data_IF_590420304358
#
_entry.id   IF_590420304358
#
_cell.length_a   1.000
_cell.length_b   1.000
_cell.length_c   1.000
_cell.angle_alpha   90.00
_cell.angle_beta   90.00
_cell.angle_gamma   90.00
#
_symmetry.space_group_name_H-M   'P 1'
#
loop_
_entity.id
_entity.type
_entity.pdbx_description
1 polymer ?
#
# COMPACT_ATOMS: atom_id res chain seq x y z
N UNK A 1 3.33 27.12 50.52
CA UNK A 1 2.64 26.51 49.30
C UNK A 1 3.62 26.64 48.02
N UNK A 2 3.50 28.41 47.71
CA UNK A 2 4.78 29.46 46.97
C UNK A 2 6.33 28.24 47.06
N UNK A 3 6.94 28.08 48.02
CA UNK A 3 8.46 27.75 48.34
C UNK A 3 7.97 26.31 47.93
N UNK A 4 7.08 25.45 48.18
CA UNK A 4 7.46 23.88 47.91
C UNK A 4 7.34 24.13 46.15
N UNK A 5 6.20 24.35 45.70
CA UNK A 5 6.19 24.35 44.36
C UNK A 5 8.01 24.82 43.49
N UNK A 6 8.37 26.11 43.96
CA UNK A 6 9.78 26.27 43.06
C UNK A 6 10.67 25.26 43.77
N UNK A 7 10.85 24.87 45.09
CA UNK A 7 11.60 23.39 45.64
C UNK A 7 11.61 21.67 44.60
N UNK A 8 10.46 22.23 44.53
CA UNK A 8 10.08 21.12 43.73
C UNK A 8 10.53 21.09 41.98
N UNK A 9 9.75 22.25 41.70
CA UNK A 9 10.00 23.01 40.42
C UNK A 9 12.30 22.33 40.06
N UNK A 10 13.04 22.87 40.96
CA UNK A 10 14.58 22.46 41.07
C UNK A 10 14.56 21.23 41.25
N UNK A 11 14.52 20.61 42.39
CA UNK A 11 14.30 18.92 42.31
C UNK A 11 14.09 18.30 41.09
N UNK A 12 13.12 18.36 40.59
CA UNK A 12 13.08 17.94 39.06
C UNK A 12 13.71 18.62 37.74
N UNK A 13 14.37 19.45 37.78
CA UNK A 13 14.91 20.23 37.00
C UNK A 13 14.35 20.83 36.09
N UNK A 14 12.78 21.25 35.98
CA UNK A 14 11.89 22.03 35.70
C UNK A 14 12.68 23.40 35.50
N UNK A 15 13.37 24.00 36.08
CA UNK A 15 14.38 25.50 36.90
C UNK A 15 15.73 25.24 36.65
N UNK A 16 16.16 26.01 36.08
CA UNK A 16 17.95 25.81 36.06
C UNK A 16 18.38 26.34 37.59
N UNK A 17 19.98 26.31 37.74
CA UNK A 17 20.08 27.10 38.45
C UNK A 17 19.81 28.21 39.14
N UNK A 18 19.55 29.27 38.01
CA UNK A 18 19.12 30.78 38.10
C UNK A 18 17.37 31.17 38.01
N UNK A 19 16.80 29.60 38.57
CA UNK A 19 15.08 29.68 38.37
C UNK A 19 14.68 29.87 36.79
N UNK A 20 15.40 29.86 36.24
CA UNK A 20 14.87 29.69 34.59
C UNK A 20 14.13 28.40 34.43
N UNK A 21 12.78 28.63 33.72
CA UNK A 21 12.24 27.17 33.37
C UNK A 21 13.49 26.69 32.08
N UNK A 22 13.67 25.48 32.24
CA UNK A 22 14.73 24.48 31.50
C UNK A 22 13.17 23.98 30.28
N UNK A 23 13.96 24.75 29.14
CA UNK A 23 13.25 24.06 28.05
C UNK A 23 14.19 22.83 27.37
N UNK A 24 12.62 21.76 27.29
CA UNK A 24 13.01 20.61 26.96
C UNK A 24 13.07 19.71 27.96
N UNK A 25 13.52 18.52 28.23
CA UNK A 25 13.90 17.47 29.18
C UNK A 25 15.32 18.36 29.71
N UNK A 26 15.03 17.86 31.18
CA UNK A 26 16.70 18.31 31.94
C UNK A 26 17.79 17.85 31.19
N UNK A 27 18.47 18.10 31.56
CA UNK A 27 19.97 18.29 31.10
C UNK A 27 20.52 16.58 31.91
N UNK A 28 20.01 16.49 33.06
CA UNK A 28 20.01 15.55 33.56
C UNK A 28 19.75 14.23 33.26
N UNK A 29 18.75 14.17 32.57
CA UNK A 29 17.35 13.32 32.23
C UNK A 29 17.83 13.13 30.74
N UNK A 30 18.35 13.97 29.96
CA UNK A 30 18.80 13.95 28.54
C UNK A 30 20.23 13.04 28.90
N UNK A 31 21.44 13.04 29.53
CA UNK A 31 22.96 12.74 29.62
C UNK A 31 22.60 11.32 30.51
N UNK A 32 21.46 10.77 30.91
CA UNK A 32 21.31 9.77 32.04
C UNK A 32 20.82 8.32 31.26
N UNK A 33 21.00 7.40 32.15
CA UNK A 33 20.72 5.90 32.05
C UNK A 33 19.76 5.79 30.88
N UNK A 34 19.19 4.66 30.33
CA UNK A 34 18.36 4.02 29.51
C UNK A 34 16.81 4.00 30.37
N UNK A 35 16.87 3.87 31.59
CA UNK A 35 15.94 3.81 32.32
C UNK A 35 15.64 5.32 32.20
N UNK A 36 16.28 5.82 32.24
CA UNK A 36 15.83 7.44 32.46
C UNK A 36 14.94 7.85 31.22
N UNK A 37 15.52 7.83 29.60
CA UNK A 37 15.06 7.84 28.66
C UNK A 37 13.18 7.22 28.87
N UNK A 38 13.29 5.55 29.78
CA UNK A 38 12.36 5.12 29.12
C UNK A 38 10.98 5.62 30.25
N UNK A 39 11.60 6.48 31.85
CA UNK A 39 10.69 7.29 32.64
C UNK A 39 10.59 8.42 31.53
N UNK A 40 11.20 8.92 31.05
CA UNK A 40 10.85 10.91 29.82
C UNK A 40 9.81 9.88 28.95
N UNK A 41 9.91 8.92 28.34
CA UNK A 41 9.01 8.76 27.36
C UNK A 41 7.41 8.32 27.77
N UNK A 42 7.52 7.20 29.28
CA UNK A 42 6.52 7.28 29.95
C UNK A 42 5.99 7.90 30.49
N UNK A 43 6.43 9.38 30.85
CA UNK A 43 5.49 10.53 31.75
C UNK A 43 5.10 11.39 30.15
N UNK A 44 6.00 11.76 29.17
CA UNK A 44 5.35 12.35 27.84
C UNK A 44 4.18 11.59 27.18
N UNK A 45 3.95 9.90 27.11
CA UNK A 45 2.61 9.74 26.76
C UNK A 45 1.98 9.49 27.74
N UNK A 46 1.98 9.52 28.82
CA UNK A 46 0.86 9.29 29.87
C UNK A 46 0.40 10.95 30.08
N UNK A 47 1.26 11.80 29.83
CA UNK A 47 0.59 13.45 29.78
C UNK A 47 0.06 13.81 28.89
N UNK A 48 0.57 13.82 27.46
CA UNK A 48 0.16 13.93 25.87
C UNK A 48 0.35 13.00 25.25
N UNK A 49 0.15 12.24 25.36
CA UNK A 49 0.52 10.39 23.71
C UNK A 49 -0.84 10.00 23.59
N UNK A 50 -0.86 9.80 22.53
CA UNK A 50 -2.16 9.25 21.54
C UNK A 50 -1.62 7.98 20.71
N UNK A 51 -1.97 6.63 20.83
CA UNK A 51 -1.78 5.68 19.83
C UNK A 51 -3.45 4.98 19.27
N UNK A 52 -2.91 5.31 17.87
CA UNK A 52 -4.02 5.09 16.84
C UNK A 52 -4.22 3.88 17.16
N UNK A 53 -5.93 3.40 17.38
CA UNK A 53 -5.88 2.24 17.00
C UNK A 53 -5.64 1.33 16.16
N UNK A 54 -5.33 0.58 15.93
CA UNK A 54 -4.82 -0.61 14.27
C UNK A 54 -5.80 -0.55 13.44
N UNK A 55 -5.41 -0.25 12.23
CA UNK A 55 -6.02 0.43 10.63
C UNK A 55 -5.07 0.31 9.62
N UNK A 56 -5.38 1.06 8.67
CA UNK A 56 -4.71 1.71 7.52
C UNK A 56 -3.16 1.75 8.04
N UNK A 57 -2.90 2.55 8.65
CA UNK A 57 -1.47 2.90 9.52
C UNK A 57 -1.43 2.93 11.28
N UNK A 58 -0.06 2.48 11.26
CA UNK A 58 -0.49 2.68 13.21
C UNK A 58 0.56 3.85 13.01
N UNK A 59 0.42 4.24 14.26
CA UNK A 59 1.07 5.93 14.63
C UNK A 59 1.07 6.17 16.38
N UNK A 60 2.19 6.29 16.71
CA UNK A 60 2.14 6.69 18.01
C UNK A 60 2.51 8.41 18.27
N UNK A 61 2.07 8.64 18.84
CA UNK A 61 2.10 10.34 18.78
C UNK A 61 1.94 10.86 20.38
N UNK A 62 2.91 12.12 20.19
CA UNK A 62 3.17 12.92 21.52
C UNK A 62 3.23 14.06 20.96
N UNK A 63 2.16 15.36 21.84
CA UNK A 63 2.08 16.82 21.82
C UNK A 63 3.39 16.96 22.25
N UNK A 64 3.89 17.97 22.28
CA UNK A 64 5.45 18.74 23.64
C UNK A 64 5.06 20.03 23.28
N UNK A 65 5.17 20.65 23.88
CA UNK A 65 5.34 22.33 24.70
C UNK A 65 5.89 22.92 23.52
N UNK A 66 6.73 22.57 23.33
CA UNK A 66 7.82 23.03 21.99
C UNK A 66 8.84 22.47 21.42
N UNK A 67 9.64 22.95 20.44
CA UNK A 67 10.50 22.21 19.58
C UNK A 67 11.32 21.48 19.65
N UNK A 68 11.76 22.23 21.18
CA UNK A 68 12.83 21.55 21.89
C UNK A 68 12.74 19.98 22.87
N UNK A 69 11.74 19.60 23.37
CA UNK A 69 10.92 18.87 24.05
C UNK A 69 10.72 18.23 22.85
N UNK A 70 10.24 18.46 21.61
CA UNK A 70 10.49 17.55 20.73
C UNK A 70 11.41 16.60 20.50
N UNK A 71 12.54 17.88 20.09
CA UNK A 71 13.71 17.01 19.92
C UNK A 71 14.85 15.99 20.56
N UNK A 72 14.15 16.69 22.42
CA UNK A 72 14.83 16.12 23.17
C UNK A 72 14.01 14.43 23.31
N UNK A 73 12.96 14.28 23.26
CA UNK A 73 12.09 13.31 23.19
C UNK A 73 12.92 12.18 21.86
N UNK A 74 12.88 12.74 20.95
CA UNK A 74 13.43 12.34 19.32
C UNK A 74 14.59 11.58 19.98
N UNK A 75 15.42 12.33 20.31
CA UNK A 75 17.05 11.65 21.29
C UNK A 75 16.97 10.78 22.36
N UNK A 76 16.02 10.58 22.98
CA UNK A 76 15.40 9.63 24.08
C UNK A 76 15.07 8.21 23.50
N UNK A 77 14.05 8.56 22.11
CA UNK A 77 14.30 7.46 21.70
C UNK A 77 15.50 6.81 21.20
N UNK A 78 15.88 7.46 20.07
CA UNK A 78 16.40 6.95 19.60
C UNK A 78 17.68 5.95 20.49
N UNK A 79 18.14 6.64 21.91
CA UNK A 79 18.77 6.01 22.76
C UNK A 79 17.98 4.22 23.36
N UNK A 80 16.70 4.47 22.97
CA UNK A 80 15.81 3.40 22.89
C UNK A 80 16.19 2.08 21.75
N UNK A 81 16.65 3.23 21.17
CA UNK A 81 17.23 2.01 19.29
C UNK A 81 15.62 2.15 18.52
N UNK A 82 15.02 3.13 18.46
CA UNK A 82 13.79 3.59 17.98
C UNK A 82 13.48 4.86 17.59
N UNK A 83 13.11 4.68 15.89
CA UNK A 83 13.14 5.78 15.39
C UNK A 83 11.71 6.81 15.02
N UNK A 84 11.73 7.97 15.88
CA UNK A 84 11.07 8.79 15.91
C UNK A 84 11.28 10.55 15.17
N UNK A 85 10.07 10.58 14.57
CA UNK A 85 10.68 12.02 14.18
C UNK A 85 9.75 12.83 14.88
N UNK A 86 10.40 14.25 14.87
CA UNK A 86 9.64 15.49 15.09
C UNK A 86 9.25 16.15 14.02
N UNK A 87 7.60 16.55 14.40
CA UNK A 87 6.55 17.68 13.46
C UNK A 87 6.19 18.50 13.79
N UNK A 88 5.99 19.44 13.41
CA UNK A 88 5.13 20.56 13.49
C UNK A 88 3.61 20.38 12.79
N UNK A 89 2.46 20.23 13.28
CA UNK A 89 1.53 20.19 12.58
C UNK A 89 0.55 21.12 13.59
N UNK A 90 0.30 22.15 12.51
CA UNK A 90 -0.61 23.35 12.58
C UNK A 90 -0.42 24.32 14.13
N UNK A 91 0.84 25.05 13.75
CA UNK A 91 1.91 25.26 14.84
C UNK A 91 1.76 24.70 16.12
N UNK A 92 1.71 23.47 16.40
CA UNK A 92 1.66 22.22 17.66
C UNK A 92 2.85 21.56 16.86
N UNK A 93 3.62 21.47 17.96
CA UNK A 93 4.95 20.18 17.67
C UNK A 93 4.78 19.02 18.34
N UNK A 94 4.90 17.99 17.54
CA UNK A 94 4.54 16.53 17.75
C UNK A 94 5.83 15.22 17.66
N UNK A 95 5.89 14.77 18.28
CA UNK A 95 6.86 13.50 18.58
C UNK A 95 6.21 12.25 17.37
N UNK A 96 6.55 11.69 16.83
CA UNK A 96 5.52 10.65 15.74
C UNK A 96 6.37 9.14 15.47
N UNK A 97 5.96 8.14 16.00
CA UNK A 97 6.45 6.83 15.76
C UNK A 97 5.62 6.64 14.56
N UNK A 98 5.49 5.60 13.25
CA UNK A 98 4.60 5.37 12.02
C UNK A 98 4.78 3.56 12.44
N UNK A 99 6.01 3.11 12.39
CA UNK A 99 6.24 1.71 12.60
C UNK A 99 5.91 1.27 13.69
N UNK A 100 5.06 0.00 13.24
CA UNK A 100 4.16 -0.69 14.49
C UNK A 100 5.09 -1.84 15.54
N UNK A 101 5.79 -2.02 14.57
CA UNK A 101 6.99 -3.20 16.15
C UNK A 101 7.48 -2.22 16.28
N UNK A 102 8.59 -0.92 15.96
CA UNK A 102 9.00 -0.04 17.04
C UNK A 102 7.82 0.68 18.02
N UNK A 103 6.52 0.67 17.65
CA UNK A 103 5.32 1.12 18.60
C UNK A 103 5.19 -0.01 19.78
N UNK A 104 5.05 -1.12 19.02
CA UNK A 104 5.18 -2.29 20.40
C UNK A 104 6.18 -2.52 20.98
N UNK A 105 7.35 -2.31 20.46
CA UNK A 105 8.64 -2.27 21.58
C UNK A 105 8.78 -1.01 22.52
N UNK A 106 8.39 0.02 21.47
CA UNK A 106 8.55 1.32 23.04
C UNK A 106 7.19 0.90 23.99
N UNK A 107 6.11 0.52 23.31
CA UNK A 107 4.96 0.45 24.63
C UNK A 107 6.05 -0.57 25.93
N UNK A 108 6.02 -1.85 25.42
CA UNK A 108 6.62 -3.14 26.03
C UNK A 108 7.93 -2.33 26.96
N UNK A 109 8.57 -1.48 26.74
CA UNK A 109 9.85 -0.74 27.42
C UNK A 109 9.17 0.59 28.27
N UNK A 110 8.15 0.58 28.44
CA UNK A 110 7.31 1.80 28.92
C UNK A 110 6.48 0.85 30.24
N UNK A 111 6.58 -0.44 29.96
CA UNK A 111 5.85 -1.27 30.65
C UNK A 111 4.05 -1.62 30.74
N UNK A 112 3.70 -1.44 29.25
CA UNK A 112 2.52 -1.41 29.19
C UNK A 112 2.01 -3.02 28.40
N UNK A 113 2.78 -4.62 29.07
CA UNK A 113 2.65 -5.23 28.25
C UNK A 113 1.31 -6.31 27.87
N UNK A 114 0.43 -6.14 28.87
CA UNK A 114 -1.34 -6.47 28.73
C UNK A 114 -1.80 -5.41 27.37
N UNK A 115 -1.28 -4.17 27.50
CA UNK A 115 -2.22 -3.14 26.44
C UNK A 115 -1.50 -3.37 25.32
N UNK A 116 0.11 -3.66 25.17
CA UNK A 116 0.70 -4.19 23.63
C UNK A 116 0.18 -5.47 23.19
N UNK A 117 0.08 -6.47 23.58
CA UNK A 117 -0.59 -7.68 23.54
C UNK A 117 -2.02 -7.70 23.12
N UNK A 118 -2.42 -7.42 23.65
CA UNK A 118 -3.75 -6.70 22.85
C UNK A 118 -3.79 -6.07 21.69
N UNK A 119 -3.48 -5.00 21.86
CA UNK A 119 -3.03 -4.14 20.46
C UNK A 119 -2.57 -5.04 19.23
N UNK A 120 -1.29 -5.57 19.73
CA UNK A 120 -0.52 -6.29 18.50
C UNK A 120 -1.42 -7.40 17.79
N UNK A 121 -2.39 -8.25 18.62
CA UNK A 121 -3.50 -8.95 18.00
C UNK A 121 -4.49 -8.57 16.89
N UNK A 122 -4.97 -7.09 18.19
CA UNK A 122 -5.85 -6.33 16.46
C UNK A 122 -5.09 -5.98 15.58
N UNK A 123 -3.46 -5.59 15.52
CA UNK A 123 -3.15 -5.18 14.68
C UNK A 123 -2.42 -6.64 13.51
N UNK A 124 -2.41 -7.36 13.74
CA UNK A 124 -2.07 -8.53 12.93
C UNK A 124 -3.16 -9.14 12.30
N UNK A 125 -4.72 -9.24 13.25
CA UNK A 125 -5.89 -9.36 12.64
C UNK A 125 -6.42 -8.61 11.35
N UNK A 126 -6.24 -7.29 11.47
CA UNK A 126 -6.33 -6.45 10.62
C UNK A 126 -5.52 -6.31 9.38
N UNK A 127 -4.16 -6.72 9.68
CA UNK A 127 -2.99 -6.74 8.61
C UNK A 127 -3.36 -7.97 7.22
N UNK A 128 -3.88 -9.57 8.27
CA UNK A 128 -4.39 -10.17 7.58
C UNK A 128 -5.48 -10.24 6.60
N UNK A 129 -6.91 -9.53 7.07
CA UNK A 129 -7.49 -9.02 6.48
C UNK A 129 -7.88 -8.19 5.06
N UNK A 130 -6.33 -7.08 5.41
CA UNK A 130 -6.23 -5.70 4.33
C UNK A 130 -5.73 -6.75 3.18
N UNK A 131 -4.56 -7.75 3.71
CA UNK A 131 -3.90 -8.69 2.44
C UNK A 131 -4.92 -9.62 1.64
N UNK A 132 -5.79 -10.28 2.53
CA UNK A 132 -7.05 -10.85 1.56
C UNK A 132 -7.58 -10.27 0.82
N UNK A 133 -8.06 -8.96 1.33
CA UNK A 133 -8.65 -7.94 0.12
C UNK A 133 -8.19 -7.42 -0.60
N UNK A 134 -6.79 -7.39 -0.51
CA UNK A 134 -5.69 -6.61 -1.77
C UNK A 134 -5.67 -7.66 -2.39
N UNK A 135 -5.51 -9.19 -2.18
CA UNK A 135 -5.58 -10.27 -2.81
C UNK A 135 -6.97 -10.13 -3.90
N UNK A 136 -8.19 -10.64 -3.06
CA UNK A 136 -9.11 -10.70 -4.03
C UNK A 136 -9.85 -9.39 -4.80
N UNK A 137 -8.94 -8.02 -4.59
CA UNK A 137 -8.94 -7.15 -5.76
C UNK A 137 -8.61 -7.16 -6.41
N UNK A 138 -7.20 -7.67 -6.43
CA UNK A 138 -6.06 -8.59 -7.51
C UNK A 138 -6.27 -9.07 -8.48
N UNK A 139 -7.13 -10.20 -7.84
CA UNK A 139 -8.06 -11.09 -8.82
C UNK A 139 -8.76 -10.62 -9.56
N UNK A 140 -9.74 -10.17 -8.85
CA UNK A 140 -11.22 -9.43 -9.55
C UNK A 140 -10.80 -8.67 -10.68
N UNK A 141 -9.58 -7.60 -10.11
CA UNK A 141 -9.35 -6.73 -11.13
C UNK A 141 -8.87 -7.23 -12.76
N UNK A 142 -7.77 -8.30 -12.35
CA UNK A 142 -7.39 -9.32 -13.48
C UNK A 142 -8.20 -9.85 -14.58
N UNK A 143 -9.23 -10.37 -13.29
CA UNK A 143 -10.53 -11.74 -14.57
C UNK A 143 -11.07 -10.37 -15.05
N UNK A 144 -11.37 -9.27 -14.82
CA UNK A 144 -12.09 -8.36 -15.37
C UNK A 144 -11.65 -7.59 -16.73
N UNK A 145 -9.90 -7.62 -16.02
CA UNK A 145 -9.31 -7.49 -17.56
C UNK A 145 -9.07 -8.23 -18.43
N UNK A 146 -8.72 -9.02 -18.49
CA UNK A 146 -8.80 -10.76 -19.16
C UNK A 146 -9.96 -10.78 -20.04
N UNK A 147 -11.06 -10.60 -19.21
CA UNK A 147 -12.49 -11.03 -19.40
C UNK A 147 -12.58 -9.70 -20.88
N UNK A 148 -12.13 -8.30 -20.37
CA UNK A 148 -12.90 -7.33 -21.60
C UNK A 148 -11.32 -7.86 -22.97
N UNK A 149 -10.41 -8.00 -22.46
CA UNK A 149 -9.70 -8.40 -23.46
C UNK A 149 -9.76 -9.19 -24.38
N UNK A 150 -10.54 -10.50 -24.02
CA UNK A 150 -11.13 -11.45 -24.81
C UNK A 150 -12.37 -11.09 -25.31
N UNK A 151 -13.04 -10.29 -25.05
CA UNK A 151 -13.84 -9.39 -25.71
C UNK A 151 -13.79 -8.56 -26.81
N UNK A 152 -12.78 -7.94 -26.37
CA UNK A 152 -11.97 -6.87 -27.45
C UNK A 152 -11.66 -7.94 -29.03
N UNK A 153 -10.90 -9.20 -28.16
CA UNK A 153 -10.29 -10.01 -29.45
C UNK A 153 -11.00 -10.36 -30.14
N UNK A 154 -12.56 -10.95 -29.37
CA UNK A 154 -13.23 -11.79 -30.38
C UNK A 154 -14.21 -10.21 -31.29
N UNK A 155 -14.31 -9.59 -30.96
CA UNK A 155 -14.89 -8.50 -32.04
C UNK A 155 -14.00 -8.22 -32.95
N UNK A 156 -12.40 -8.00 -32.68
CA UNK A 156 -11.68 -7.77 -34.00
C UNK A 156 -11.33 -8.79 -34.56
N UNK A 157 -11.26 -10.17 -34.02
CA UNK A 157 -10.99 -11.65 -35.17
C UNK A 157 -12.83 -11.52 -36.09
N UNK A 158 -14.08 -11.38 -35.32
CA UNK A 158 -15.38 -11.65 -36.53
C UNK A 158 -15.02 -10.08 -37.34
N UNK A 159 -14.20 -9.12 -37.17
CA UNK A 159 -14.28 -7.90 -37.78
C UNK A 159 -12.97 -8.50 -39.40
N UNK A 160 -11.98 -9.00 -38.84
CA UNK A 160 -10.92 -9.41 -39.16
C UNK A 160 -11.34 -10.77 -40.56
N UNK A 161 -11.80 -11.75 -40.11
CA UNK A 161 -12.61 -12.78 -40.88
C UNK A 161 -13.82 -12.04 -42.15
N UNK A 162 -14.66 -11.11 -41.71
CA UNK A 162 -15.20 -10.05 -42.98
C UNK A 162 -14.38 -9.73 -43.74
N UNK A 163 -13.62 -8.93 -43.38
CA UNK A 163 -12.53 -7.94 -44.13
C UNK A 163 -11.61 -9.42 -44.71
N UNK A 164 -11.48 -10.53 -44.45
CA UNK A 164 -10.84 -11.36 -45.58
C UNK A 164 -11.25 -12.57 -45.99
N UNK A 165 -12.58 -12.88 -45.55
CA UNK A 165 -13.47 -13.41 -46.14
C UNK A 165 -12.44 -14.58 -46.51
N UNK A 166 -13.24 -15.08 -47.84
CA UNK A 166 -12.64 -17.26 -48.28
C UNK A 166 -11.00 -16.81 -48.62
N UNK A 167 -10.54 -15.48 -48.08
CA UNK A 167 -9.14 -15.79 -48.42
C UNK A 167 -8.38 -16.20 -47.42
N UNK A 168 -8.87 -16.49 -46.07
CA UNK A 168 -7.98 -16.52 -44.93
C UNK A 168 -7.77 -18.43 -44.86
N UNK A 169 -6.52 -18.55 -44.21
CA UNK A 169 -5.58 -19.81 -44.73
C UNK A 169 -6.47 -21.11 -43.23
N UNK A 170 -6.67 -22.22 -43.45
CA UNK A 170 -7.81 -22.96 -42.98
C UNK A 170 -7.61 -23.32 -41.40
N UNK A 171 -5.93 -23.12 -41.21
CA UNK A 171 -5.61 -22.89 -40.00
C UNK A 171 -5.52 -21.58 -38.60
N UNK A 172 -5.68 -20.84 -39.49
CA UNK A 172 -5.94 -19.38 -39.30
C UNK A 172 -7.71 -18.92 -38.85
N UNK A 173 -8.73 -19.95 -40.19
CA UNK A 173 -10.05 -19.42 -39.86
C UNK A 173 -10.69 -20.15 -38.75
N UNK A 174 -9.51 -21.74 -38.75
CA UNK A 174 -9.94 -22.31 -36.87
C UNK A 174 -10.28 -21.48 -35.85
N UNK A 175 -8.81 -20.99 -35.70
CA UNK A 175 -8.25 -20.25 -34.61
C UNK A 175 -9.31 -18.83 -34.13
N UNK A 176 -9.77 -18.10 -35.41
CA UNK A 176 -10.42 -17.09 -35.46
C UNK A 176 -12.46 -17.55 -35.36
N UNK A 177 -12.61 -18.52 -35.67
CA UNK A 177 -14.15 -19.58 -35.47
C UNK A 177 -14.23 -20.11 -33.65
N UNK A 178 -12.87 -20.50 -33.11
CA UNK A 178 -12.95 -20.60 -32.15
C UNK A 178 -12.99 -19.07 -30.98
N UNK A 179 -12.03 -18.29 -31.46
CA UNK A 179 -12.46 -17.00 -30.50
C UNK A 179 -13.86 -16.17 -30.89
N UNK A 180 -14.77 -16.74 -31.56
CA UNK A 180 -15.87 -16.54 -31.88
C UNK A 180 -16.72 -17.05 -31.28
N UNK A 181 -16.84 -18.35 -31.44
CA UNK A 181 -17.85 -18.82 -30.54
C UNK A 181 -17.51 -19.09 -29.31
N UNK A 182 -16.11 -18.95 -28.70
CA UNK A 182 -15.97 -18.51 -27.22
C UNK A 182 -15.54 -17.37 -26.96
N UNK A 183 -16.05 -16.79 -27.20
CA UNK A 183 -15.98 -14.94 -27.02
C UNK A 183 -14.86 -14.20 -25.76
N UNK A 184 -15.59 -15.08 -24.62
CA UNK A 184 -14.96 -14.74 -23.47
C UNK A 184 -13.85 -15.92 -22.48
N UNK A 185 -13.58 -17.18 -23.65
CA UNK A 185 -12.74 -18.25 -22.98
C UNK A 185 -11.37 -17.07 -22.86
N UNK A 186 -10.51 -18.24 -21.95
CA UNK A 186 -9.23 -17.60 -21.78
C UNK A 186 -8.24 -18.17 -23.30
N UNK A 187 -6.85 -18.24 -23.76
CA UNK A 187 -6.14 -18.66 -24.96
C UNK A 187 -5.90 -19.97 -24.70
N UNK A 188 -5.75 -20.48 -23.40
CA UNK A 188 -5.37 -21.75 -22.92
C UNK A 188 -6.73 -22.39 -22.90
N UNK A 189 -7.78 -21.81 -22.64
CA UNK A 189 -9.45 -22.93 -23.12
C UNK A 189 -9.29 -23.18 -24.17
N UNK A 190 -9.00 -22.10 -25.46
CA UNK A 190 -8.99 -22.39 -26.51
C UNK A 190 -8.51 -22.90 -26.96
N UNK A 191 -7.14 -23.06 -26.75
CA UNK A 191 -5.91 -23.91 -27.27
C UNK A 191 -6.24 -25.48 -26.85
N UNK A 192 -7.25 -25.81 -25.58
CA UNK A 192 -7.52 -27.04 -25.80
C UNK A 192 -8.76 -27.53 -25.99
N UNK A 193 -9.53 -26.01 -26.50
CA UNK A 193 -10.45 -26.38 -27.57
C UNK A 193 -10.49 -26.93 -29.05
N UNK A 194 -9.09 -26.46 -29.26
CA UNK A 194 -8.73 -27.07 -30.65
C UNK A 194 -8.47 -28.03 -31.14
N UNK A 195 -8.57 -28.66 -32.71
CA UNK A 195 -8.60 -30.19 -32.69
C UNK A 195 -7.32 -30.08 -33.99
N UNK A 196 -6.01 -31.08 -33.52
CA UNK A 196 -5.90 -31.30 -32.27
C UNK A 196 -5.20 -30.15 -31.38
N UNK A 197 -5.52 -30.41 -30.26
CA UNK A 197 -5.40 -29.37 -29.15
C UNK A 197 -3.78 -28.66 -29.38
N UNK A 198 -3.98 -27.41 -28.93
CA UNK A 198 -3.07 -26.80 -29.25
C UNK A 198 -2.33 -25.96 -28.08
N UNK A 199 -1.39 -25.40 -27.65
CA UNK A 199 -0.57 -24.56 -26.87
C UNK A 199 -1.30 -23.03 -26.48
N UNK A 200 -1.51 -22.22 -25.65
CA UNK A 200 -1.71 -20.93 -25.44
C UNK A 200 -0.88 -20.48 -26.90
N UNK A 201 0.07 -20.44 -26.23
CA UNK A 201 0.98 -19.43 -27.59
C UNK A 201 0.88 -19.74 -28.87
N UNK A 202 0.42 -20.99 -29.59
CA UNK A 202 0.14 -21.29 -30.88
C UNK A 202 -1.18 -20.57 -31.19
N UNK A 203 -2.42 -20.97 -30.19
CA UNK A 203 -3.47 -19.91 -30.50
C UNK A 203 -3.43 -18.45 -30.92
N UNK A 204 -2.74 -18.31 -29.66
CA UNK A 204 -1.97 -16.52 -29.69
C UNK A 204 -2.05 -16.05 -30.85
N UNK A 205 -0.72 -17.23 -31.24
CA UNK A 205 0.13 -16.82 -32.84
C UNK A 205 -0.63 -16.88 -33.92
N UNK A 206 -1.53 -17.68 -33.87
CA UNK A 206 -2.60 -17.94 -34.98
C UNK A 206 -3.48 -16.51 -34.87
N UNK A 207 -4.13 -16.17 -33.95
CA UNK A 207 -5.19 -15.14 -33.80
C UNK A 207 -4.11 -13.64 -34.37
N UNK A 208 -2.79 -13.67 -33.62
CA UNK A 208 -2.20 -12.30 -34.07
C UNK A 208 -1.86 -12.15 -35.39
N UNK A 209 -1.55 -13.54 -36.08
CA UNK A 209 -1.43 -13.57 -37.65
C UNK A 209 -2.84 -12.65 -38.36
N UNK A 210 -3.64 -13.39 -37.98
CA UNK A 210 -5.17 -13.67 -38.87
C UNK A 210 -4.99 -12.01 -38.64
N UNK A 211 -5.80 -11.50 -37.42
CA UNK A 211 -5.39 -9.79 -37.37
C UNK A 211 -4.62 -9.08 -38.11
N UNK A 212 -3.42 -9.10 -38.01
CA UNK A 212 -2.51 -8.47 -38.98
C UNK A 212 -2.47 -8.72 -40.55
N UNK A 213 -2.89 -9.94 -40.76
CA UNK A 213 -3.35 -10.31 -42.35
C UNK A 213 -4.56 -9.54 -42.22
N UNK A 214 -5.58 -8.98 -42.04
CA UNK A 214 -6.82 -8.38 -41.95
C UNK A 214 -6.53 -6.82 -42.03
N UNK A 215 -5.68 -6.49 -40.96
CA UNK A 215 -5.59 -4.54 -40.98
C UNK A 215 -4.82 -4.81 -41.97
N UNK A 216 -3.92 -5.46 -43.08
CA UNK A 216 -3.21 -4.50 -44.11
C UNK A 216 -3.75 -4.82 -45.11
N UNK A 217 -4.83 -6.11 -45.20
CA UNK A 217 -6.17 -5.79 -46.39
C UNK A 217 -7.05 -4.52 -46.47
N UNK A 218 -6.97 -4.39 -45.02
CA UNK A 218 -8.31 -2.77 -44.81
C UNK A 218 -6.72 -1.89 -45.45
N UNK A 219 -6.15 -1.90 -45.15
CA UNK A 219 -5.05 -0.75 -45.42
C UNK A 219 -5.07 -0.44 -46.98
N UNK A 220 -4.64 -1.69 -47.94
CA UNK A 220 -4.90 -2.16 -49.03
C UNK A 220 -6.08 -1.66 -49.97
N UNK A 221 -7.33 -1.53 -49.08
CA UNK A 221 -8.89 -1.37 -49.55
C UNK A 221 -9.03 -0.01 -49.07
N UNK A 222 -8.11 0.26 -48.43
CA UNK A 222 -9.04 1.68 -47.82
C UNK A 222 -9.88 1.97 -47.16
N UNK A 223 -9.99 0.91 -45.61
CA UNK A 223 -11.53 0.55 -45.49
C UNK A 223 -10.89 0.64 -43.82
N UNK A 224 -11.75 0.28 -42.94
CA UNK A 224 -11.60 0.78 -41.08
C UNK A 224 -10.74 -0.68 -40.76
N UNK A 225 -9.48 -0.71 -40.07
CA UNK A 225 -9.31 -1.91 -39.43
C UNK A 225 -9.65 -3.22 -38.47
N UNK A 226 -9.50 -3.88 -38.10
CA UNK A 226 -9.79 -4.24 -37.25
C UNK A 226 -9.90 -3.62 -35.93
N UNK A 227 -9.55 -2.66 -35.61
CA UNK A 227 -10.20 -2.02 -34.24
C UNK A 227 -10.94 -0.93 -33.99
N UNK A 228 -11.43 -0.70 -35.48
CA UNK A 228 -11.91 0.56 -35.10
C UNK A 228 -13.64 0.43 -35.51
N UNK A 229 -14.24 -0.47 -34.71
CA UNK A 229 -15.19 -1.27 -34.29
C UNK A 229 -15.31 -0.89 -33.00
N UNK A 230 -14.17 -1.35 -31.84
CA UNK A 230 -14.02 -1.09 -30.88
C UNK A 230 -14.66 -0.17 -30.15
N UNK A 231 -15.81 -0.25 -28.66
CA UNK A 231 -16.21 0.63 -28.50
C UNK A 231 -14.60 1.18 -27.32
N UNK A 232 -15.05 2.47 -26.91
CA UNK A 232 -13.82 2.84 -26.02
C UNK A 232 -13.70 2.24 -24.40
N UNK A 233 -14.49 1.56 -24.03
CA UNK A 233 -14.40 0.80 -22.73
C UNK A 233 -14.07 -0.12 -23.02
N UNK A 234 -13.59 -1.30 -24.29
CA UNK A 234 -12.67 -2.42 -24.34
C UNK A 234 -11.39 -2.19 -25.10
N UNK A 235 -11.01 -0.61 -24.94
CA UNK A 235 -9.74 -0.10 -25.65
C UNK A 235 -8.78 0.34 -24.26
N UNK A 236 -9.67 0.69 -22.99
CA UNK A 236 -9.02 0.72 -21.96
C UNK A 236 -9.07 -0.15 -21.06
#
# INVERSE_FOLDING_TARGET
>A
VINEGEALARQTGLVDANSRPVRGLPPQVVSAAICDSEAAWRGAFIAHGSLTEPGRSSSLEITCPGPEAALALVGAARRLGIVAKAREVRGVDRVVIRDGDAIGVLLTRLGAHESVLAWEERRMRREVRATANRLANFDDANLRRSARAAVAASARVSRAMEILGPTIPDHLKEAGELRISHGQASLEELGSLAVPPMTKDAIAGRIRRLLAMADKRAAELGIPDTEAGLSPDLLN
#
